data_IF_611129724368
#
_entry.id   IF_611129724368
#
_cell.length_a   1.000
_cell.length_b   1.000
_cell.length_c   1.000
_cell.angle_alpha   90.00
_cell.angle_beta   90.00
_cell.angle_gamma   90.00
#
_symmetry.space_group_name_H-M   'P 1'
#
loop_
_entity.id
_entity.type
_entity.pdbx_description
1 polymer ?
#
# COMPACT_ATOMS: atom_id res chain seq x y z
N UNK A 1 -33.00 14.66 0.56
CA UNK A 1 -31.70 14.31 1.40
C UNK A 1 -31.12 13.29 1.05
N UNK A 2 -29.51 14.41 0.94
CA UNK A 2 -27.99 13.56 0.32
C UNK A 2 -28.41 12.29 -0.23
N UNK A 3 -27.64 12.66 -1.66
CA UNK A 3 -26.69 11.59 -2.34
C UNK A 3 -25.83 10.74 -1.89
N UNK A 4 -26.18 9.48 -1.58
CA UNK A 4 -25.95 8.18 -1.33
C UNK A 4 -24.61 8.28 -2.69
N UNK A 5 -23.28 7.74 -2.39
CA UNK A 5 -22.29 7.51 -3.66
C UNK A 5 -21.82 8.85 -3.82
N UNK A 6 -20.15 8.65 -3.48
CA UNK A 6 -19.30 9.35 -4.09
C UNK A 6 -17.94 9.50 -2.55
N UNK A 7 -17.88 7.89 -2.28
CA UNK A 7 -16.74 8.10 -0.80
C UNK A 7 -16.06 6.80 -1.18
N UNK A 8 -16.39 6.09 -2.30
CA UNK A 8 -15.55 4.93 -2.29
C UNK A 8 -13.77 5.16 -2.83
N UNK A 9 -13.51 6.72 -3.01
CA UNK A 9 -12.12 6.71 -3.75
C UNK A 9 -11.49 7.74 -2.87
N UNK A 10 -11.86 7.91 -1.63
CA UNK A 10 -10.82 8.67 -0.68
C UNK A 10 -10.56 7.88 0.74
N UNK A 11 -9.02 7.63 0.93
CA UNK A 11 -8.66 7.24 2.23
C UNK A 11 -9.37 7.63 3.16
N UNK A 12 -9.73 6.78 4.07
CA UNK A 12 -10.84 7.36 5.55
C UNK A 12 -9.65 6.97 6.90
N UNK A 13 -9.83 7.58 7.85
CA UNK A 13 -8.83 7.60 8.62
C UNK A 13 -8.69 6.48 9.18
N UNK A 14 -9.94 5.02 8.83
CA UNK A 14 -9.81 3.79 9.64
C UNK A 14 -8.78 3.44 8.41
N UNK A 15 -8.78 3.55 7.28
CA UNK A 15 -7.95 2.96 6.43
C UNK A 15 -6.36 3.64 6.56
N UNK A 16 -6.51 4.96 6.90
CA UNK A 16 -4.88 4.99 7.14
C UNK A 16 -4.54 4.65 8.60
N UNK A 17 -4.89 4.16 9.35
CA UNK A 17 -4.79 3.67 10.18
C UNK A 17 -4.13 2.25 9.91
N UNK A 18 -5.19 1.61 9.29
CA UNK A 18 -4.57 0.24 8.56
C UNK A 18 -2.73 0.50 7.95
N UNK A 19 -3.17 1.22 7.00
CA UNK A 19 -2.03 1.68 6.52
C UNK A 19 -0.37 2.02 7.00
N UNK A 20 -0.72 2.82 7.85
CA UNK A 20 0.29 3.10 8.73
C UNK A 20 0.85 1.85 9.85
N UNK A 21 -0.15 0.44 10.23
CA UNK A 21 -0.03 -0.57 10.78
C UNK A 21 1.48 -1.20 9.79
N UNK A 22 0.33 -1.37 8.71
CA UNK A 22 1.02 -2.48 7.59
C UNK A 22 2.46 -2.26 6.93
N UNK A 23 2.90 -0.81 6.80
CA UNK A 23 3.41 -0.52 6.15
C UNK A 23 4.96 -0.89 6.56
N UNK A 24 5.36 -0.83 8.16
CA UNK A 24 6.07 -1.81 8.95
C UNK A 24 6.27 -3.11 8.41
N UNK A 25 5.06 -4.15 8.45
CA UNK A 25 5.06 -5.20 8.16
C UNK A 25 5.80 -5.98 7.11
N UNK A 26 5.38 -4.51 6.19
CA UNK A 26 5.92 -4.90 4.51
C UNK A 26 7.39 -4.57 4.47
N UNK A 27 7.76 -3.94 5.39
CA UNK A 27 9.34 -3.27 5.08
C UNK A 27 9.59 -4.36 5.53
N UNK A 28 9.43 -4.89 6.73
CA UNK A 28 10.38 -6.16 7.45
C UNK A 28 9.73 -7.12 6.62
N UNK A 29 9.46 -7.56 5.61
CA UNK A 29 9.34 -8.78 4.23
C UNK A 29 10.07 -8.42 3.00
N UNK A 30 10.34 -7.05 2.66
CA UNK A 30 10.78 -6.40 1.70
C UNK A 30 12.69 -6.42 2.20
N UNK A 31 13.10 -7.17 3.40
CA UNK A 31 14.16 -6.82 4.12
C UNK A 31 15.97 -6.42 3.29
N UNK A 32 15.67 -7.21 1.88
CA UNK A 32 16.78 -7.16 1.34
C UNK A 32 16.77 -5.64 0.00
N UNK A 33 15.68 -5.02 -0.05
CA UNK A 33 15.81 -4.11 -1.08
C UNK A 33 15.00 -2.78 -0.52
N UNK A 34 15.50 -1.41 -0.32
CA UNK A 34 15.60 -0.62 0.37
C UNK A 34 15.70 0.68 -0.92
N UNK A 35 14.94 0.57 -1.83
CA UNK A 35 14.70 2.01 -3.20
C UNK A 35 13.36 2.50 -2.49
N UNK A 36 12.35 1.70 -1.99
CA UNK A 36 10.88 2.31 -1.79
C UNK A 36 10.99 3.05 -0.69
N UNK A 37 10.28 4.27 -0.64
CA UNK A 37 9.38 5.21 0.28
C UNK A 37 8.54 4.54 0.57
N UNK A 38 8.28 5.03 1.76
CA UNK A 38 6.57 4.86 2.64
C UNK A 38 5.45 5.14 1.72
N UNK A 39 5.62 6.49 0.79
CA UNK A 39 4.69 6.44 0.14
C UNK A 39 4.59 5.44 -1.33
N UNK A 40 5.45 5.39 -1.83
CA UNK A 40 5.23 3.85 -2.91
C UNK A 40 4.75 2.98 -2.26
N UNK A 41 4.87 2.64 -0.80
CA UNK A 41 4.29 1.31 -0.13
C UNK A 41 2.51 1.84 0.37
N UNK A 42 2.38 3.10 0.16
CA UNK A 42 1.06 3.54 1.20
C UNK A 42 0.89 3.52 -0.31
N UNK A 43 1.17 4.05 -1.72
CA UNK A 43 0.50 3.67 -2.79
C UNK A 43 -0.08 2.27 -3.53
N UNK A 44 1.05 1.63 -2.93
CA UNK A 44 1.00 0.32 -3.86
C UNK A 44 -0.27 -0.87 -2.82
N UNK A 45 -0.33 -0.65 -1.19
CA UNK A 45 -1.01 -0.90 -0.43
C UNK A 45 -2.49 -0.36 -0.64
N UNK A 46 -2.88 0.82 -1.09
CA UNK A 46 -4.07 0.97 -1.88
C UNK A 46 -4.19 0.68 -2.63
N UNK A 47 -3.87 0.37 -3.91
CA UNK A 47 -4.16 -0.31 -5.24
C UNK A 47 -4.21 -1.71 -5.19
N UNK A 48 -3.88 -2.46 -3.64
CA UNK A 48 -3.82 -3.49 -3.38
C UNK A 48 -5.01 -3.78 -2.54
N UNK A 49 -5.73 -2.81 -2.38
CA UNK A 49 -6.81 -3.21 -1.55
C UNK A 49 -6.46 -3.41 0.41
N UNK A 50 -5.40 -3.04 0.31
CA UNK A 50 -5.00 -3.12 1.70
C UNK A 50 -4.27 -4.82 2.44
N UNK A 51 -3.86 -5.22 1.18
CA UNK A 51 -3.42 -6.51 1.17
C UNK A 51 -2.21 -6.82 1.26
N UNK A 52 -1.62 -7.95 1.92
CA UNK A 52 -0.20 -7.54 2.58
C UNK A 52 0.61 -8.10 1.54
N UNK A 53 0.42 -9.75 0.89
CA UNK A 53 0.90 -10.55 -0.04
C UNK A 53 1.10 -9.85 -1.49
N UNK A 54 -0.17 -9.53 -2.31
CA UNK A 54 -0.22 -8.38 -3.36
C UNK A 54 0.32 -7.73 -3.49
N UNK A 55 0.47 -6.56 -2.57
CA UNK A 55 1.32 -5.24 -2.32
C UNK A 55 3.03 -5.91 -2.33
N UNK A 56 3.47 -7.09 -1.17
CA UNK A 56 4.48 -8.11 -1.15
C UNK A 56 5.72 -7.81 -3.20
N UNK A 57 4.53 -8.45 -3.69
CA UNK A 57 4.51 -9.05 -5.16
C UNK A 57 5.00 -7.97 -5.74
N UNK A 58 4.02 -6.84 -5.76
CA UNK A 58 3.79 -5.68 -6.52
C UNK A 58 5.37 -5.27 -6.40
N UNK A 59 5.64 -4.89 -5.50
CA UNK A 59 6.64 -4.15 -4.99
C UNK A 59 7.78 -4.72 -5.31
N UNK A 60 8.13 -6.26 -5.18
CA UNK A 60 9.11 -7.09 -6.01
C UNK A 60 9.11 -7.03 -7.24
N UNK A 61 7.80 -6.79 -8.23
CA UNK A 61 8.13 -6.77 -9.25
C UNK A 61 8.37 -5.71 -9.67
N UNK A 62 8.43 -4.66 -9.25
CA UNK A 62 8.66 -2.95 -9.41
C UNK A 62 9.90 -2.94 -9.36
N UNK A 63 10.54 -3.39 -8.65
CA UNK A 63 12.32 -3.73 -8.43
C UNK A 63 13.16 -4.65 -9.14
N UNK A 64 12.41 -5.44 -9.45
CA UNK A 64 13.31 -6.68 -11.01
C UNK A 64 13.48 -5.80 -12.24
N UNK A 65 11.95 -4.58 -12.61
CA UNK A 65 12.76 -3.98 -13.75
C UNK A 65 13.16 -3.03 -13.93
N UNK A 66 13.92 -2.63 -12.64
CA UNK A 66 15.11 -1.33 -12.49
C UNK A 66 16.70 -2.11 -12.78
N UNK A 67 16.41 -3.47 -13.37
CA UNK A 67 17.65 -3.55 -14.37
C UNK A 67 18.03 -3.43 -15.70
#
# INVERSE_FOLDING_TARGET
MSSKYDDDDEITPEDEEKINILIPVIKADLQEYTGFSDLDIKDTLWNNYLEIEPTIKELKSKLAHIE
#
